data_IF_422146930766
#
_entry.id   IF_422146930766
#
_cell.length_a   1.000
_cell.length_b   1.000
_cell.length_c   1.000
_cell.angle_alpha   90.00
_cell.angle_beta   90.00
_cell.angle_gamma   90.00
#
_symmetry.space_group_name_H-M   'P 1'
#
loop_
_entity.id
_entity.type
_entity.pdbx_description
1 polymer ?
#
# COMPACT_ATOMS: atom_id res chain seq x y z
N UNK A 1 -37.77 19.50 12.94
CA UNK A 1 -37.07 18.46 12.21
C UNK A 1 -36.20 19.09 11.07
N UNK A 2 -34.89 18.75 11.31
CA UNK A 2 -33.91 18.97 10.50
C UNK A 2 -33.64 17.77 9.78
N UNK A 3 -33.74 17.90 8.82
CA UNK A 3 -33.33 16.74 7.50
C UNK A 3 -31.78 16.95 7.72
N UNK A 4 -30.78 15.54 8.06
CA UNK A 4 -29.51 14.99 8.13
C UNK A 4 -29.25 14.73 6.48
N UNK A 5 -28.53 15.86 5.98
CA UNK A 5 -28.48 16.10 4.54
C UNK A 5 -27.14 14.68 4.89
N UNK A 6 -27.08 13.60 3.74
CA UNK A 6 -26.49 12.26 3.71
C UNK A 6 -24.78 13.11 3.85
N UNK A 7 -24.21 13.07 4.95
CA UNK A 7 -22.53 12.85 5.00
C UNK A 7 -22.11 12.18 3.93
N UNK A 8 -21.56 13.04 2.63
CA UNK A 8 -21.39 13.02 1.92
C UNK A 8 -19.35 12.68 2.02
N UNK A 9 -18.81 11.55 2.28
CA UNK A 9 -17.61 11.43 2.49
C UNK A 9 -16.21 11.06 1.76
N UNK A 10 -16.88 12.10 1.12
CA UNK A 10 -15.94 12.21 -0.45
C UNK A 10 -14.60 12.99 0.30
N UNK A 11 -13.53 12.35 0.01
CA UNK A 11 -11.97 13.44 0.21
C UNK A 11 -12.19 14.02 -0.67
N UNK A 12 -11.78 15.77 0.11
CA UNK A 12 -11.58 16.73 -1.03
C UNK A 12 -10.73 16.66 -2.35
N UNK A 13 -11.60 17.36 -3.58
CA UNK A 13 -11.27 17.00 -4.97
C UNK A 13 -9.65 17.38 -5.26
N UNK A 14 -8.87 16.53 -5.53
CA UNK A 14 -7.63 16.41 -5.91
C UNK A 14 -6.64 15.69 -4.61
N UNK A 15 -7.06 14.86 -3.67
CA UNK A 15 -6.61 13.93 -2.97
C UNK A 15 -7.23 12.30 -3.12
N UNK A 16 -6.32 11.74 -3.55
CA UNK A 16 -6.08 10.51 -3.95
C UNK A 16 -6.06 9.76 -2.45
N UNK A 17 -7.40 8.58 -1.93
CA UNK A 17 -7.24 8.01 -1.29
C UNK A 17 -5.32 7.06 -1.29
N UNK A 18 -5.17 6.79 -0.21
CA UNK A 18 -3.72 5.95 -0.43
C UNK A 18 -3.70 5.39 1.05
N UNK A 19 -3.11 4.00 1.38
CA UNK A 19 -2.66 2.99 2.12
C UNK A 19 -1.26 2.91 2.50
N UNK A 20 -0.75 2.72 3.58
CA UNK A 20 0.49 2.52 3.60
C UNK A 20 0.93 1.02 3.87
N UNK A 21 1.94 0.41 3.49
CA UNK A 21 1.90 -1.01 3.59
C UNK A 21 3.31 -1.33 3.91
N UNK A 22 3.24 -2.26 5.24
CA UNK A 22 4.33 -2.68 5.56
C UNK A 22 4.75 -3.82 5.26
N UNK A 23 5.78 -4.74 4.27
CA UNK A 23 5.82 -5.63 3.85
C UNK A 23 6.56 -6.60 5.31
N UNK A 24 6.67 -8.11 5.51
CA UNK A 24 7.19 -8.70 6.19
C UNK A 24 8.79 -8.78 6.42
N UNK A 25 9.63 -8.67 7.06
CA UNK A 25 11.00 -9.23 7.01
C UNK A 25 11.36 -10.25 5.31
N UNK A 26 12.51 -9.97 4.98
CA UNK A 26 12.99 -10.85 3.91
C UNK A 26 11.77 -10.59 2.61
N UNK A 27 10.71 -9.68 2.50
CA UNK A 27 9.79 -9.74 1.29
C UNK A 27 10.30 -8.02 1.24
N UNK A 28 10.17 -8.10 -0.34
CA UNK A 28 10.22 -6.62 -0.62
C UNK A 28 9.65 -6.51 -2.06
N UNK A 29 9.42 -5.48 -2.62
CA UNK A 29 8.83 -4.98 -3.89
C UNK A 29 9.10 -5.33 -5.09
N UNK A 30 9.23 -5.80 -6.10
CA UNK A 30 9.45 -5.84 -7.71
C UNK A 30 8.88 -5.00 -8.12
N UNK A 31 9.33 -4.02 -8.64
CA UNK A 31 8.07 -2.62 -9.28
C UNK A 31 7.89 -3.71 -10.65
N UNK A 32 9.11 -4.08 -11.32
CA UNK A 32 9.23 -4.73 -13.12
C UNK A 32 8.41 -6.09 -13.23
N UNK A 33 8.07 -6.57 -11.71
CA UNK A 33 7.26 -7.57 -11.97
C UNK A 33 6.04 -7.50 -11.64
N UNK A 34 6.02 -5.97 -10.87
CA UNK A 34 4.37 -5.97 -9.79
C UNK A 34 4.32 -7.07 -9.04
N UNK A 35 5.55 -7.41 -8.39
CA UNK A 35 5.32 -8.27 -7.31
C UNK A 35 5.91 -8.46 -6.10
N UNK A 36 5.51 -8.65 -4.59
CA UNK A 36 6.16 -9.40 -3.44
C UNK A 36 6.92 -10.57 -3.99
N UNK A 37 8.48 -10.32 -3.71
CA UNK A 37 9.02 -11.27 -3.86
C UNK A 37 9.84 -11.36 -2.55
N UNK A 38 10.21 -12.82 -2.08
CA UNK A 38 10.79 -13.31 -0.70
C UNK A 38 12.15 -13.51 -0.78
N UNK A 39 13.12 -13.20 0.57
CA UNK A 39 14.32 -14.05 0.08
C UNK A 39 15.02 -15.29 -0.58
N UNK A 40 13.82 -16.51 -0.06
CA UNK A 40 13.32 -17.42 0.11
C UNK A 40 12.69 -17.91 -1.72
N UNK A 41 12.95 -16.97 -2.76
CA UNK A 41 12.87 -17.14 -3.70
C UNK A 41 10.82 -16.97 -4.17
N UNK A 42 9.79 -16.94 -3.14
CA UNK A 42 8.65 -17.01 -3.09
C UNK A 42 8.33 -15.74 -3.72
N UNK A 43 7.11 -15.96 -4.26
CA UNK A 43 6.65 -14.80 -5.17
C UNK A 43 5.12 -14.37 -5.36
N UNK A 44 4.63 -13.41 -4.92
CA UNK A 44 3.15 -13.01 -4.93
C UNK A 44 3.17 -11.53 -6.08
N UNK A 45 1.87 -12.34 -7.32
CA UNK A 45 1.47 -11.17 -8.23
C UNK A 45 0.98 -10.59 -7.78
N UNK A 46 0.67 -9.29 -7.77
CA UNK A 46 0.22 -8.44 -7.45
C UNK A 46 -1.43 -7.57 -8.46
N UNK A 47 -1.29 -8.40 -9.82
CA UNK A 47 -1.95 -8.46 -10.45
C UNK A 47 -3.29 -9.69 -10.55
N UNK A 48 -4.11 -9.04 -10.82
CA UNK A 48 -5.28 -9.79 -10.28
C UNK A 48 -5.83 -9.56 -9.37
N UNK A 49 -4.99 -9.53 -8.10
CA UNK A 49 -5.35 -9.50 -6.63
C UNK A 49 -6.00 -8.04 -6.40
N UNK A 50 -4.95 -6.97 -6.77
CA UNK A 50 -5.11 -5.62 -7.25
C UNK A 50 -6.12 -5.09 -8.05
N UNK A 51 -7.07 -4.27 -7.96
CA UNK A 51 -8.30 -3.78 -8.77
C UNK A 51 -7.17 -2.87 -9.41
N UNK A 52 -7.26 -2.88 -10.90
CA UNK A 52 -6.95 -2.10 -11.59
C UNK A 52 -7.26 -0.29 -11.72
N UNK A 53 -6.21 0.37 -12.17
CA UNK A 53 -6.10 1.35 -11.88
C UNK A 53 -4.80 1.78 -10.40
N UNK A 54 -4.78 0.86 -9.41
CA UNK A 54 -3.89 0.92 -8.59
C UNK A 54 -2.37 1.27 -8.57
N UNK A 55 -1.90 2.44 -7.86
CA UNK A 55 -0.22 2.51 -8.06
C UNK A 55 -0.04 1.78 -6.54
N UNK A 56 1.66 0.89 -6.70
CA UNK A 56 1.69 0.59 -5.94
C UNK A 56 3.39 1.27 -5.46
N UNK A 57 3.86 2.24 -4.69
CA UNK A 57 5.38 3.01 -4.77
C UNK A 57 6.30 3.20 -3.68
N UNK A 58 6.88 2.30 -3.62
CA UNK A 58 7.74 1.85 -2.11
C UNK A 58 8.17 3.76 -1.86
N UNK A 59 7.75 3.60 -0.43
CA UNK A 59 8.58 4.77 0.26
C UNK A 59 9.60 5.57 -0.06
N UNK A 60 10.32 4.36 -0.07
CA UNK A 60 12.24 4.88 -0.12
C UNK A 60 12.64 3.84 -1.58
N UNK A 61 11.81 4.60 -2.59
CA UNK A 61 12.58 4.03 -3.99
C UNK A 61 13.88 3.95 -4.05
N UNK A 62 14.74 4.38 -3.72
CA UNK A 62 16.45 4.07 -3.89
C UNK A 62 16.73 2.82 -3.17
N UNK A 63 16.15 3.16 -1.68
CA UNK A 63 16.37 1.49 -0.79
C UNK A 63 15.40 0.35 -0.80
N UNK A 64 14.00 0.50 -1.76
CA UNK A 64 13.99 -0.59 -2.14
C UNK A 64 14.25 -1.46 -3.31
N UNK A 65 15.20 -0.23 -4.57
CA UNK A 65 15.90 -1.07 -5.33
C UNK A 65 17.47 -1.32 -5.16
N UNK A 66 17.87 -0.85 -3.94
CA UNK A 66 19.16 -1.24 -3.13
C UNK A 66 19.48 -3.39 -3.48
N UNK A 67 20.76 -3.39 -2.89
CA UNK A 67 20.63 -5.15 -2.58
C UNK A 67 20.53 -5.38 -1.35
N UNK A 68 19.34 -5.78 -0.97
CA UNK A 68 19.71 -6.38 0.52
C UNK A 68 20.85 -6.07 1.25
N UNK A 69 21.43 -6.82 1.20
CA UNK A 69 23.05 -6.83 1.46
C UNK A 69 24.13 -5.76 1.77
N UNK A 70 23.63 -4.84 1.20
CA UNK A 70 24.48 -3.74 1.11
C UNK A 70 23.49 -2.56 2.03
N UNK A 71 22.43 -2.99 2.92
CA UNK A 71 21.45 -2.25 3.58
C UNK A 71 22.05 -2.13 5.05
N UNK A 72 21.83 -1.16 5.92
CA UNK A 72 21.81 -1.68 7.05
C UNK A 72 20.45 -1.86 7.79
N UNK A 73 20.15 -2.08 9.05
CA UNK A 73 19.15 -2.82 9.32
C UNK A 73 17.80 -1.62 9.05
N UNK A 74 17.95 -0.04 9.65
CA UNK A 74 17.19 0.79 9.35
C UNK A 74 16.66 0.78 8.21
N UNK A 75 17.46 0.55 6.91
CA UNK A 75 17.49 1.01 5.66
C UNK A 75 16.97 -0.30 5.02
N UNK A 76 16.99 -1.28 5.44
CA UNK A 76 16.11 -2.46 5.39
C UNK A 76 14.72 -2.61 5.59
N UNK A 77 14.48 -2.11 6.85
CA UNK A 77 13.15 -1.56 7.85
C UNK A 77 12.62 -0.51 6.41
N UNK A 78 13.28 0.10 6.00
CA UNK A 78 12.35 1.56 5.30
C UNK A 78 12.13 0.97 3.64
N UNK A 79 12.87 -0.14 3.54
CA UNK A 79 13.08 -0.18 2.15
C UNK A 79 11.54 -1.70 2.13
N UNK A 80 11.12 -1.69 3.22
CA UNK A 80 9.61 -2.71 3.06
C UNK A 80 8.47 -1.61 3.19
N UNK A 81 8.70 -0.45 3.38
CA UNK A 81 7.47 0.37 2.97
C UNK A 81 6.98 0.79 2.16
N UNK A 82 5.52 0.66 1.66
CA UNK A 82 4.65 1.07 0.11
C UNK A 82 3.97 1.32 0.57
N UNK A 83 3.49 2.52 -0.08
CA UNK A 83 2.23 3.55 -0.44
C UNK A 83 1.28 2.96 -1.85
N UNK A 84 0.05 2.55 -1.33
CA UNK A 84 -0.59 1.76 -2.32
C UNK A 84 -1.55 3.18 -2.38
N UNK A 85 -1.99 3.71 -4.02
CA UNK A 85 -2.73 5.01 -4.49
C UNK A 85 -3.66 4.64 -5.10
N UNK A 86 -4.91 4.42 -4.41
CA UNK A 86 -6.02 4.54 -4.83
C UNK A 86 -6.37 4.98 -6.55
N UNK A 87 -7.45 4.56 -7.12
CA UNK A 87 -7.88 5.48 -8.43
C UNK A 87 -9.21 6.32 -7.75
N UNK A 88 -9.72 7.37 -8.00
CA UNK A 88 -10.64 8.16 -7.52
C UNK A 88 -11.86 6.94 -7.33
N UNK A 89 -12.30 7.31 -6.35
CA UNK A 89 -13.80 6.83 -5.86
C UNK A 89 -13.25 5.27 -6.02
N UNK A 90 -12.25 4.58 -5.51
CA UNK A 90 -11.87 3.39 -4.49
C UNK A 90 -12.35 3.01 -3.44
N UNK A 91 -12.42 2.19 -2.94
CA UNK A 91 -12.42 1.92 -1.70
C UNK A 91 -11.42 1.61 -0.98
N UNK A 92 -11.06 2.60 0.14
CA UNK A 92 -9.47 1.71 0.75
C UNK A 92 -9.89 0.74 1.71
N UNK A 93 -11.03 0.19 2.11
CA UNK A 93 -11.28 -0.86 2.81
C UNK A 93 -11.21 -2.30 2.58
N UNK A 94 -11.85 -2.06 1.01
CA UNK A 94 -11.56 -3.63 0.36
C UNK A 94 -10.13 -3.82 -0.08
N UNK A 95 -9.73 -2.86 -0.95
CA UNK A 95 -8.12 -2.68 -1.21
C UNK A 95 -7.14 -3.22 0.35
N UNK A 96 -7.64 -2.58 1.47
CA UNK A 96 -7.09 -2.95 2.92
C UNK A 96 -6.88 -4.60 2.83
N UNK A 97 -8.52 -4.73 2.64
CA UNK A 97 -8.66 -6.39 3.15
C UNK A 97 -7.69 -7.36 1.93
N UNK A 98 -8.10 -7.10 0.48
CA UNK A 98 -7.16 -7.79 -0.30
C UNK A 98 -5.73 -7.98 0.08
N UNK A 99 -5.10 -6.22 0.07
CA UNK A 99 -3.63 -6.53 0.88
C UNK A 99 -3.62 -7.65 2.18
N UNK A 100 -4.17 -7.71 3.26
CA UNK A 100 -3.44 -8.56 4.21
C UNK A 100 -3.93 -9.55 3.74
N UNK A 101 -4.55 -10.02 2.71
CA UNK A 101 -4.47 -11.65 2.68
C UNK A 101 -3.45 -11.93 1.97
N UNK A 102 -2.35 -11.19 1.53
CA UNK A 102 -1.19 -11.37 1.10
C UNK A 102 -0.09 -12.16 1.80
N UNK A 103 0.76 -12.92 1.21
CA UNK A 103 1.57 -13.72 2.48
C UNK A 103 3.01 -12.66 3.04
N UNK A 104 3.33 -11.70 1.48
CA UNK A 104 4.00 -10.77 2.11
C UNK A 104 4.05 -9.34 2.40
N UNK A 105 2.75 -9.26 2.92
CA UNK A 105 2.16 -8.18 3.28
C UNK A 105 1.75 -8.17 5.36
N UNK A 106 2.54 -7.54 6.07
CA UNK A 106 2.62 -7.67 7.58
C UNK A 106 1.93 -6.58 8.35
N UNK A 107 1.38 -5.12 7.78
CA UNK A 107 0.87 -4.61 8.12
C UNK A 107 0.03 -3.71 6.58
N UNK A 108 -0.99 -3.14 6.92
CA UNK A 108 -1.70 -2.63 6.27
C UNK A 108 -2.56 -1.38 7.38
N UNK A 109 -1.71 0.18 6.99
CA UNK A 109 -2.63 1.17 7.77
C UNK A 109 -3.52 2.23 7.06
N UNK A 110 -4.30 2.70 7.15
CA UNK A 110 -5.63 3.13 6.35
C UNK A 110 -5.30 5.00 6.63
N UNK A 111 -4.73 5.79 6.16
CA UNK A 111 -4.73 7.18 6.96
C UNK A 111 -6.35 7.60 7.79
N UNK A 112 -6.00 7.97 8.75
CA UNK A 112 -7.36 9.02 9.18
C UNK A 112 -8.16 9.27 8.78
N UNK A 113 -9.21 9.19 8.74
CA UNK A 113 -10.59 9.78 8.51
C UNK A 113 -10.75 11.18 8.82
N UNK A 114 -9.76 12.01 8.45
CA UNK A 114 -9.94 13.49 9.17
C UNK A 114 -11.40 14.02 8.73
N UNK A 115 -12.36 13.95 9.49
CA UNK A 115 -13.93 14.87 9.89
C UNK A 115 -13.19 16.34 10.10
N UNK A 116 -13.55 17.32 9.36
CA UNK A 116 -13.29 18.37 9.78
C UNK A 116 -14.81 18.78 10.98
N UNK A 117 -14.80 19.12 11.73
CA UNK A 117 -16.13 19.29 12.38
C UNK A 117 -17.05 21.08 11.87
#
# INVERSE_FOLDING_TARGET
MHPFEKETTALPRGVSSHLEVRLKPGWRFDRRRRALISEAGQSVRLRGVLSPGIRIVPIAPSLAAADPGSLSEDERLLARYLQVVLPSGGDPADVAADLRSLEGVELVTTPPKIGLP
#
